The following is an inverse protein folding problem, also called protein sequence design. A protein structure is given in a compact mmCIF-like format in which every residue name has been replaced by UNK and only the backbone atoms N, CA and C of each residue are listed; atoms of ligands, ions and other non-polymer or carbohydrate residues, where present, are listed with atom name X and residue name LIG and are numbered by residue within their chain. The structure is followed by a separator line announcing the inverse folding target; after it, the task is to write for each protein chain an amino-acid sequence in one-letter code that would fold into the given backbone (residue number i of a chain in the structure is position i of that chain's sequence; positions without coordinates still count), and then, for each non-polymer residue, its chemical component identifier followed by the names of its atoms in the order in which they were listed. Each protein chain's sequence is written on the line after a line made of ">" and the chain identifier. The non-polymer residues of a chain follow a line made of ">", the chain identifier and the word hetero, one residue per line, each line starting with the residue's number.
data_IF_167738806810
#
_entry.id   IF_167738806810
#
_cell.length_a   1.000
_cell.length_b   1.000
_cell.length_c   1.000
_cell.angle_alpha   90.00
_cell.angle_beta   90.00
_cell.angle_gamma   90.00
#
_symmetry.space_group_name_H-M   'P 1'
#
loop_
_entity.id
_entity.type
_entity.pdbx_description
1 polymer ?
#
# COMPACT_ATOMS: atom_id res chain seq x y z
N UNK A 1 -25.52 -14.48 -1.78
CA UNK A 1 -24.28 -13.40 -1.03
C UNK A 1 -23.63 -12.88 -1.74
N UNK A 2 -23.28 -11.38 -2.36
CA UNK A 2 -22.64 -10.96 -3.25
C UNK A 2 -21.43 -11.28 -2.22
N UNK A 3 -20.55 -11.04 -3.08
CA UNK A 3 -18.97 -10.72 -2.26
C UNK A 3 -19.06 -9.35 -2.86
N UNK A 4 -18.99 -8.20 -1.83
CA UNK A 4 -18.54 -6.80 -2.28
C UNK A 4 -17.27 -6.16 -2.52
N UNK A 5 -16.42 -5.77 -3.32
CA UNK A 5 -15.38 -5.10 -3.26
C UNK A 5 -14.83 -3.69 -3.27
N UNK A 6 -14.08 -3.06 -3.20
CA UNK A 6 -13.89 -1.93 -3.14
C UNK A 6 -12.09 -1.36 -3.83
N UNK A 7 -11.75 -1.15 -5.01
CA UNK A 7 -10.54 -1.18 -4.88
C UNK A 7 -10.31 0.58 -4.48
N UNK A 8 -8.96 0.32 -4.01
CA UNK A 8 -8.33 1.12 -2.91
C UNK A 8 -7.47 2.09 -3.74
N UNK A 9 -6.93 1.57 -4.76
CA UNK A 9 -5.10 2.41 -5.45
C UNK A 9 -4.20 2.27 -4.78
N UNK A 10 -4.47 0.84 -4.44
CA UNK A 10 -2.94 -0.14 -4.36
C UNK A 10 -2.68 -0.79 -4.80
N UNK A 11 -1.12 -1.14 -5.47
CA UNK A 11 -0.88 -2.22 -6.16
C UNK A 11 0.65 -2.19 -6.00
N UNK A 12 0.93 -4.09 -6.53
CA UNK A 12 2.25 -4.19 -6.56
C UNK A 12 2.55 -3.70 -8.59
N UNK A 13 2.97 -2.86 -8.68
CA UNK A 13 3.85 -2.39 -10.15
C UNK A 13 4.59 -3.45 -10.60
N UNK A 14 5.94 -3.97 -10.03
CA UNK A 14 7.09 -4.24 -10.29
C UNK A 14 6.72 -5.57 -10.12
N UNK A 15 5.88 -6.19 -9.64
CA UNK A 15 5.60 -7.69 -9.80
C UNK A 15 6.53 -8.27 -8.57
N UNK A 16 7.39 -7.42 -7.60
CA UNK A 16 8.06 -7.85 -6.86
C UNK A 16 7.61 -8.10 -5.30
N UNK A 17 6.32 -8.51 -5.13
CA UNK A 17 5.88 -7.98 -3.99
C UNK A 17 5.77 -7.09 -3.55
N UNK A 18 6.03 -6.15 -3.65
CA UNK A 18 5.82 -4.81 -3.43
C UNK A 18 4.45 -3.54 -3.59
N UNK A 19 3.97 -3.53 -2.61
CA UNK A 19 2.75 -2.65 -3.13
C UNK A 19 3.01 -1.46 -2.28
N UNK A 20 2.60 -0.83 -3.52
CA UNK A 20 2.34 1.26 -3.48
C UNK A 20 1.14 1.81 -3.79
N UNK A 21 1.01 3.11 -3.10
CA UNK A 21 -0.29 3.14 -3.61
C UNK A 21 -0.40 4.30 -5.00
N UNK A 22 -1.36 3.80 -5.92
CA UNK A 22 -0.81 4.90 -7.11
C UNK A 22 -0.53 6.55 -6.83
N UNK A 23 0.39 6.83 -7.48
CA UNK A 23 0.51 8.33 -7.76
C UNK A 23 -0.54 9.09 -7.77
N UNK A 24 -0.41 10.03 -7.20
CA UNK A 24 -1.56 11.31 -7.30
C UNK A 24 -0.79 12.42 -7.54
N UNK A 25 -1.20 13.26 -8.37
CA UNK A 25 -0.48 14.56 -9.03
C UNK A 25 0.75 14.26 -9.11
N UNK A 26 1.48 13.32 -9.11
CA UNK A 26 3.10 13.16 -9.46
C UNK A 26 4.06 12.56 -8.05
N UNK A 27 2.72 13.00 -7.32
CA UNK A 27 3.61 12.35 -5.61
C UNK A 27 2.60 10.86 -5.15
N UNK A 28 4.01 9.96 -5.04
CA UNK A 28 3.54 8.62 -3.90
C UNK A 28 3.68 8.66 -2.95
N UNK A 29 3.09 8.34 -1.82
CA UNK A 29 2.70 8.50 -0.55
C UNK A 29 3.28 7.24 0.25
N UNK A 30 3.90 7.17 1.32
CA UNK A 30 4.37 6.30 2.09
C UNK A 30 3.18 5.08 1.57
N UNK A 31 3.50 4.33 2.21
CA UNK A 31 2.36 3.35 2.76
C UNK A 31 2.71 2.63 4.39
N UNK A 32 2.11 3.64 5.47
CA UNK A 32 2.39 3.75 7.16
C UNK A 32 1.26 2.93 7.46
N UNK A 33 -0.31 2.25 6.64
CA UNK A 33 -0.20 1.50 7.24
C UNK A 33 -1.05 0.39 6.42
N UNK A 34 -0.88 -0.64 7.10
CA UNK A 34 -1.67 -2.24 6.48
C UNK A 34 -3.03 -2.65 6.84
N UNK A 35 -4.02 -3.17 6.32
CA UNK A 35 -5.18 -3.99 6.73
C UNK A 35 -5.08 -5.38 6.10
N UNK A 36 -3.83 -5.90 5.68
CA UNK A 36 -4.10 -7.20 4.88
C UNK A 36 -5.59 -8.29 5.34
N UNK A 37 -6.18 -9.10 4.64
CA UNK A 37 -7.09 -10.03 5.04
C UNK A 37 -5.90 -11.17 5.61
N UNK A 38 -6.73 -12.31 5.93
CA UNK A 38 -5.94 -13.54 6.51
C UNK A 38 -5.01 -14.64 5.49
N UNK A 39 -3.62 -14.47 5.22
CA UNK A 39 -3.11 -15.11 4.05
C UNK A 39 -3.00 -14.56 2.71
N UNK A 40 -3.14 -12.64 3.13
CA UNK A 40 -2.93 -11.80 1.99
C UNK A 40 -1.28 -11.41 2.57
N UNK A 41 -0.59 -10.93 1.23
CA UNK A 41 -1.11 -10.93 -0.07
C UNK A 41 -0.88 -12.36 -0.94
N UNK A 42 -1.54 -12.80 -1.31
CA UNK A 42 -1.73 -14.50 -2.35
C UNK A 42 -0.56 -14.55 -3.56
N UNK A 43 0.02 -13.49 -3.71
CA UNK A 43 0.54 -13.57 -5.16
C UNK A 43 1.44 -12.12 -5.34
N UNK A 44 2.72 -12.10 -5.90
CA UNK A 44 3.51 -10.79 -6.42
C UNK A 44 2.44 -10.24 -7.69
N UNK A 45 2.39 -8.99 -7.90
CA UNK A 45 1.40 -8.43 -8.68
C UNK A 45 0.20 -8.33 -8.16
N UNK A 46 -0.50 -7.83 -9.28
CA UNK A 46 -1.95 -7.54 -8.88
C UNK A 46 -2.74 -6.17 -8.42
N UNK A 47 -3.67 -6.08 -8.05
CA UNK A 47 -4.73 -4.93 -7.72
C UNK A 47 -5.35 -5.26 -6.33
N UNK A 48 -4.94 -4.25 -5.53
CA UNK A 48 -5.49 -4.40 -3.92
C UNK A 48 -7.55 -3.98 -3.63
N UNK A 49 -7.88 -5.07 -3.51
CA UNK A 49 -9.38 -4.22 -3.37
C UNK A 49 -9.55 -4.96 -1.46
N UNK A 50 -10.39 -3.62 -1.22
CA UNK A 50 -10.81 -4.22 0.14
C UNK A 50 -12.41 -4.66 0.21
N UNK A 51 -12.34 -5.63 0.85
CA UNK A 51 -13.59 -6.29 1.18
C UNK A 51 -15.01 -5.98 1.97
N UNK A 52 -16.11 -5.26 1.17
CA UNK A 52 -17.09 -5.42 2.21
C UNK A 52 -18.30 -6.15 2.52
N UNK A 53 -17.68 -7.47 2.62
CA UNK A 53 -18.51 -8.54 3.56
C UNK A 53 -18.09 -9.07 4.66
N UNK A 54 -18.17 -10.28 4.47
CA UNK A 54 -17.91 -10.84 5.98
C UNK A 54 -16.54 -10.27 6.64
N UNK A 55 -15.48 -10.45 5.78
CA UNK A 55 -13.67 -9.54 5.91
C UNK A 55 -14.16 -8.21 5.99
N UNK A 56 -15.17 -7.58 6.57
CA UNK A 56 -14.99 -5.94 6.17
C UNK A 56 -13.50 -5.23 6.59
N UNK A 57 -13.66 -4.08 5.66
CA UNK A 57 -12.37 -3.56 5.36
C UNK A 57 -11.26 -4.08 5.35
N UNK A 58 -10.46 -5.60 5.23
CA UNK A 58 -9.70 -6.54 5.05
C UNK A 58 -9.43 -6.12 3.61
N UNK A 59 -8.13 -6.53 3.36
CA UNK A 59 -7.58 -6.17 1.94
C UNK A 59 -7.28 -7.64 1.31
N UNK A 60 -7.17 -7.46 0.43
CA UNK A 60 -7.18 -8.52 -0.81
C UNK A 60 -6.60 -8.43 -2.09
N UNK A 61 -5.33 -9.29 -2.72
CA UNK A 61 -5.07 -8.78 -3.56
C UNK A 61 -5.82 -9.89 -4.72
N UNK A 62 -5.93 -8.99 -5.62
CA UNK A 62 -7.15 -9.46 -6.78
C UNK A 62 -6.30 -9.43 -8.39
N UNK A 63 -7.08 -10.02 -9.29
CA UNK A 63 -6.33 -9.52 -10.50
C UNK A 63 -7.16 -8.64 -11.26
N UNK A 64 -6.14 -7.29 -11.95
CA UNK A 64 -6.80 -5.91 -11.89
C UNK A 64 -7.73 -5.98 -13.18
N UNK A 65 -7.64 -7.19 -14.33
CA UNK A 65 -8.41 -6.88 -15.65
C UNK A 65 -9.82 -7.79 -15.14
N UNK A 66 -9.56 -9.20 -14.87
CA UNK A 66 -10.83 -9.74 -14.67
C UNK A 66 -11.56 -10.12 -13.35
N UNK A 67 -10.86 -9.16 -12.36
CA UNK A 67 -12.23 -9.03 -11.22
C UNK A 67 -12.63 -7.76 -10.84
N UNK A 68 -13.69 -7.74 -11.07
CA UNK A 68 -14.66 -6.61 -11.33
C UNK A 68 -15.28 -6.14 -9.59
N UNK A 69 -14.95 -4.78 -8.90
CA UNK A 69 -15.19 -4.54 -7.95
C UNK A 69 -15.48 -2.81 -7.69
N UNK A 70 -16.21 -2.18 -6.86
CA UNK A 70 -16.29 -0.79 -7.15
C UNK A 70 -15.15 0.21 -6.59
N UNK A 71 -15.22 0.97 -6.55
CA UNK A 71 -13.97 2.55 -6.37
C UNK A 71 -14.53 3.01 -5.04
N UNK A 72 -13.21 3.44 -4.61
CA UNK A 72 -13.38 4.33 -3.20
C UNK A 72 -12.31 4.98 -3.57
N UNK A 73 -12.33 6.57 -3.69
CA UNK A 73 -11.42 7.95 -3.87
C UNK A 73 -11.72 8.90 -2.44
N UNK A 74 -10.10 9.00 -2.28
CA UNK A 74 -9.79 10.23 -1.76
C UNK A 74 -9.58 11.60 -2.29
N UNK A 75 -10.27 12.32 -1.73
CA UNK A 75 -10.56 13.93 -2.45
C UNK A 75 -10.32 14.81 -0.92
N UNK A 76 -8.67 15.62 -1.04
CA UNK A 76 -8.34 16.22 -0.17
C UNK A 76 -9.35 17.54 0.38
N UNK A 77 -9.36 18.14 1.31
CA UNK A 77 -10.70 18.91 1.63
C UNK A 77 -8.99 20.19 1.56
N UNK A 78 -9.20 21.42 0.91
CA UNK A 78 -8.43 22.17 1.11
C UNK A 78 -7.65 23.49 2.25
N UNK A 79 -8.05 22.66 3.65
CA UNK A 79 -7.60 23.10 4.48
C UNK A 79 -6.07 21.52 5.22
N UNK A 80 -6.87 20.42 4.78
CA UNK A 80 -6.00 19.85 5.09
C UNK A 80 -4.60 19.30 4.59
N UNK A 81 -3.41 20.55 4.45
CA UNK A 81 -1.91 19.85 4.21
C UNK A 81 -1.91 18.25 5.08
N UNK A 82 -1.54 17.21 4.36
CA UNK A 82 -0.92 16.19 5.44
C UNK A 82 -0.04 16.69 5.78
N UNK A 83 -0.05 17.19 6.89
CA UNK A 83 1.46 17.15 7.88
C UNK A 83 2.46 16.36 7.15
N UNK A 84 3.45 17.30 6.52
CA UNK A 84 4.54 15.81 6.14
C UNK A 84 4.80 15.28 7.09
N UNK A 85 4.36 14.00 7.36
CA UNK A 85 4.82 12.60 7.95
C UNK A 85 6.62 12.96 7.82
N UNK A 86 7.40 13.27 9.81
CA UNK A 86 8.69 13.69 9.51
C UNK A 86 9.44 12.68 9.12
N UNK A 87 10.02 13.54 7.34
CA UNK A 87 11.07 12.49 6.89
C UNK A 87 11.82 11.84 8.23
N UNK A 88 11.72 10.58 8.78
CA UNK A 88 12.84 9.70 9.09
C UNK A 88 13.81 10.01 8.12
N UNK A 89 14.83 10.73 8.25
CA UNK A 89 16.22 10.56 7.48
C UNK A 89 16.88 9.98 8.47
N UNK A 90 17.11 8.43 7.77
CA UNK A 90 17.98 7.72 7.75
C UNK A 90 19.19 7.98 7.02
N UNK A 91 20.23 8.57 8.08
CA UNK A 91 21.79 8.47 7.11
C UNK A 91 22.17 7.51 7.14
N UNK A 92 22.25 6.82 5.91
CA UNK A 92 22.38 5.54 4.64
C UNK A 92 24.23 5.54 5.26
N UNK A 93 24.87 6.76 5.20
CA UNK A 93 26.19 6.75 5.49
C UNK A 93 26.62 6.45 6.82
N UNK A 94 25.50 7.18 7.90
CA UNK A 94 26.15 6.91 9.41
C UNK A 94 26.95 5.50 9.60
N UNK A 95 28.26 5.83 10.59
CA UNK A 95 28.66 4.71 10.75
C UNK A 95 28.52 3.53 11.89
N UNK A 96 28.34 2.31 11.83
CA UNK A 96 27.65 1.47 12.49
C UNK A 96 28.61 1.82 13.94
N UNK A 97 27.20 1.70 14.87
CA UNK A 97 27.96 1.37 16.53
C UNK A 97 28.46 -0.05 16.87
N UNK A 98 29.91 0.45 17.58
CA UNK A 98 30.98 -0.75 17.79
C UNK A 98 29.94 -2.39 18.12
N UNK A 99 30.72 -3.06 17.14
CA UNK A 99 29.77 -4.51 17.42
C UNK A 99 28.40 -5.00 15.99
N UNK A 100 28.56 -4.03 15.27
CA UNK A 100 27.08 -3.54 14.02
C UNK A 100 28.13 -3.69 12.93
N UNK A 101 27.67 -4.47 11.99
CA UNK A 101 28.29 -4.53 10.71
C UNK A 101 27.04 -4.20 9.83
N UNK A 102 26.67 -3.17 8.77
CA UNK A 102 26.06 -2.86 7.65
C UNK A 102 26.68 -4.07 6.43
N UNK A 103 25.63 -4.51 6.57
CA UNK A 103 25.89 -5.70 5.00
C UNK A 103 25.78 -4.23 3.88
N UNK A 104 26.78 -3.63 2.89
CA UNK A 104 26.20 -2.97 1.46
C UNK A 104 25.85 -4.45 0.64
N UNK A 105 24.88 -4.49 -0.34
CA UNK A 105 24.73 -5.21 -1.78
C UNK A 105 25.15 -4.89 -2.64
#
# INVERSE_FOLDING_TARGET
>A
NSSLFYWIGLMDQARKGEYSWLPHNGSSLPLTFTNWNKHQPVSTGGCVAMSGGAALGRWEVKDCKSHKALSVCKQSISSYHVSQLPEHHIDAYAPCPPGWESQSE
#
